data_IF_423096027327
#
_entry.id   IF_423096027327
#
_cell.length_a   1.000
_cell.length_b   1.000
_cell.length_c   1.000
_cell.angle_alpha   90.00
_cell.angle_beta   90.00
_cell.angle_gamma   90.00
#
_symmetry.space_group_name_H-M   'P 1'
#
loop_
_entity.id
_entity.type
_entity.pdbx_description
1 polymer ?
#
# COMPACT_ATOMS: atom_id res chain seq x y z
N UNK A 1 -18.55 -14.50 1.15
CA UNK A 1 -17.26 -14.70 0.56
C UNK A 1 -16.93 -13.33 1.71
N UNK A 2 -15.60 -13.51 2.31
CA UNK A 2 -15.23 -12.77 3.43
C UNK A 2 -13.63 -12.30 2.13
N UNK A 3 -14.12 -11.12 1.61
CA UNK A 3 -12.89 -10.41 0.80
C UNK A 3 -12.27 -9.50 1.53
N UNK A 4 -10.89 -10.95 2.20
CA UNK A 4 -9.91 -10.54 3.51
C UNK A 4 -8.71 -9.65 1.90
N UNK A 5 -8.81 -8.44 2.50
CA UNK A 5 -8.06 -7.42 1.28
C UNK A 5 -6.47 -7.82 1.83
N UNK A 6 -5.56 -8.11 1.66
CA UNK A 6 -4.39 -7.92 1.86
C UNK A 6 -3.05 -7.16 2.07
N UNK A 7 -2.49 -6.83 2.70
CA UNK A 7 -1.64 -5.32 3.07
C UNK A 7 -0.94 -5.35 1.60
N UNK A 8 -0.99 -4.16 0.72
CA UNK A 8 -0.08 -3.96 -0.06
C UNK A 8 1.55 -3.82 0.16
N UNK A 9 1.54 -3.64 1.30
CA UNK A 9 3.06 -3.94 1.46
C UNK A 9 3.39 -5.30 1.59
N UNK A 10 4.23 -5.83 0.72
CA UNK A 10 4.68 -6.93 0.40
C UNK A 10 5.52 -7.52 1.51
N UNK A 11 6.40 -6.94 2.37
CA UNK A 11 6.63 -7.35 3.71
C UNK A 11 6.37 -7.16 4.86
N UNK A 12 4.58 -6.96 4.79
CA UNK A 12 4.09 -6.77 6.27
C UNK A 12 3.38 -8.90 5.82
N UNK A 13 2.78 -8.98 4.64
CA UNK A 13 1.73 -10.05 4.63
C UNK A 13 0.76 -10.71 4.91
N UNK A 14 0.33 -9.70 5.97
CA UNK A 14 -0.79 -9.06 6.51
C UNK A 14 -2.17 -9.39 6.13
N UNK A 15 -3.47 -10.04 6.37
CA UNK A 15 -4.57 -9.25 6.24
C UNK A 15 -5.17 -8.26 6.64
N UNK A 16 -6.20 -7.22 6.24
CA UNK A 16 -6.04 -5.62 6.69
C UNK A 16 -7.55 -6.60 6.78
N UNK A 17 -7.50 -5.72 8.47
CA UNK A 17 -9.62 -5.81 9.11
C UNK A 17 -10.10 -5.22 8.56
N UNK A 18 -11.19 -6.01 8.42
CA UNK A 18 -12.43 -4.81 8.08
C UNK A 18 -12.71 -3.83 8.66
N UNK A 19 -12.62 -2.45 7.74
CA UNK A 19 -12.98 -1.10 8.76
C UNK A 19 -11.58 -0.56 9.10
N UNK A 20 -10.27 -1.33 9.35
CA UNK A 20 -8.93 -0.96 9.38
C UNK A 20 -8.15 -0.71 8.21
N UNK A 21 -8.63 -0.67 7.01
CA UNK A 21 -7.85 -0.27 5.51
C UNK A 21 -7.34 1.12 5.70
N UNK A 22 -6.20 1.50 5.54
CA UNK A 22 -5.66 2.38 5.13
C UNK A 22 -4.86 2.47 3.85
N UNK A 23 -6.44 3.32 3.29
CA UNK A 23 -5.82 4.07 1.91
C UNK A 23 -4.60 4.90 1.65
N UNK A 24 -3.54 4.64 0.64
CA UNK A 24 -2.80 5.98 0.76
C UNK A 24 -2.31 5.73 -0.48
N UNK A 25 -2.19 7.11 -1.23
CA UNK A 25 -1.75 6.79 -3.10
C UNK A 25 -0.04 6.55 -2.94
N UNK A 26 0.30 5.23 -3.49
CA UNK A 26 1.68 5.07 -3.83
C UNK A 26 1.91 6.04 -5.12
N UNK A 27 3.09 6.90 -5.16
CA UNK A 27 3.85 7.59 -6.47
C UNK A 27 4.95 6.26 -6.83
N UNK A 28 4.44 6.16 -8.10
CA UNK A 28 5.71 5.01 -9.01
C UNK A 28 5.98 5.65 -10.02
N UNK A 29 7.29 5.34 -10.79
CA UNK A 29 7.89 6.09 -11.65
C UNK A 29 7.06 5.12 -12.90
N UNK A 30 6.58 5.53 -13.68
CA UNK A 30 6.29 4.70 -15.05
C UNK A 30 7.26 5.35 -16.68
N UNK A 31 8.13 4.99 -16.67
CA UNK A 31 9.07 5.71 -17.30
C UNK A 31 9.45 7.07 -16.85
N UNK A 32 8.89 7.90 -17.98
CA UNK A 32 9.41 9.50 -17.51
C UNK A 32 8.08 9.96 -16.53
N UNK A 33 7.12 9.68 -16.52
CA UNK A 33 6.12 10.07 -15.97
C UNK A 33 5.62 9.59 -14.18
N UNK A 34 5.54 10.03 -13.54
CA UNK A 34 5.19 10.04 -12.18
C UNK A 34 3.15 9.14 -11.89
N UNK A 35 3.79 8.47 -11.93
CA UNK A 35 1.79 7.54 -11.62
C UNK A 35 1.58 7.46 -10.23
N UNK A 36 0.50 8.24 -10.20
CA UNK A 36 -0.39 7.47 -8.26
C UNK A 36 -1.29 6.35 -8.41
N UNK A 37 -0.71 5.67 -7.84
CA UNK A 37 -1.68 4.06 -7.51
C UNK A 37 -2.14 4.25 -6.19
N UNK A 38 -3.52 4.42 -5.69
CA UNK A 38 -4.25 3.98 -4.47
C UNK A 38 -4.10 2.34 -4.31
N UNK A 39 -3.78 2.21 -3.20
CA UNK A 39 -3.24 1.04 -2.08
C UNK A 39 -3.76 1.04 -1.25
N UNK A 40 -3.96 -0.67 -1.01
CA UNK A 40 -4.55 -0.73 0.77
C UNK A 40 -3.80 -1.56 1.73
N UNK A 41 -3.60 -0.70 2.63
CA UNK A 41 -2.87 -1.36 3.95
C UNK A 41 -3.53 -1.27 5.07
N UNK A 42 -2.83 -2.59 5.71
CA UNK A 42 -3.01 -2.45 7.27
C UNK A 42 -3.07 -1.68 8.05
N UNK A 43 -2.25 -0.77 7.65
CA UNK A 43 -1.54 0.19 8.73
C UNK A 43 -0.85 1.95 7.91
N UNK A 44 -0.98 3.19 8.93
CA UNK A 44 -0.43 3.89 8.10
C UNK A 44 1.15 3.77 7.89
N UNK A 45 2.20 3.15 9.17
CA UNK A 45 3.47 2.74 8.94
C UNK A 45 3.73 1.95 7.78
N UNK A 46 2.94 1.05 7.13
CA UNK A 46 2.88 -0.28 6.03
C UNK A 46 2.88 0.41 4.61
N UNK A 47 1.97 1.75 4.55
CA UNK A 47 2.30 3.08 3.53
C UNK A 47 3.23 4.15 2.88
N UNK A 48 3.70 4.30 4.63
CA UNK A 48 4.55 5.29 4.46
C UNK A 48 6.00 3.64 4.31
N UNK A 49 6.22 3.11 4.37
CA UNK A 49 7.02 2.42 4.31
C UNK A 49 7.32 1.68 2.86
N UNK A 50 6.45 1.08 2.51
CA UNK A 50 6.30 0.92 1.18
C UNK A 50 6.78 2.30 0.02
N UNK A 51 6.11 3.60 0.35
CA UNK A 51 6.44 4.82 -0.11
C UNK A 51 8.14 4.93 -0.15
N UNK A 52 8.23 4.77 1.25
CA UNK A 52 10.19 5.25 1.31
C UNK A 52 11.26 3.99 0.41
N UNK A 53 10.38 2.50 0.22
CA UNK A 53 11.25 1.58 -0.29
C UNK A 53 11.21 1.74 -2.14
N UNK A 54 10.04 2.58 -2.47
CA UNK A 54 10.05 3.00 -3.81
C UNK A 54 11.10 4.36 -4.22
N UNK A 55 10.93 5.22 -2.91
CA UNK A 55 12.12 6.26 -3.09
C UNK A 55 13.51 6.12 -2.70
N UNK A 56 13.98 5.10 -2.92
CA UNK A 56 15.57 4.78 -2.11
C UNK A 56 16.27 4.00 -3.74
#
# INVERSE_FOLDING_TARGET
MHNQKTCAYHLCGKTIEQGKEVKSPLLYRKGSQLARKEKEYCSRQCAEYDQMAHES
#
